data_IF_813638333644
#
_entry.id   IF_813638333644
#
_cell.length_a   1.000
_cell.length_b   1.000
_cell.length_c   1.000
_cell.angle_alpha   90.00
_cell.angle_beta   90.00
_cell.angle_gamma   90.00
#
_symmetry.space_group_name_H-M   'P 1'
#
loop_
_entity.id
_entity.type
_entity.pdbx_description
1 polymer ?
#
# COMPACT_ATOMS: atom_id res chain seq x y z
N UNK A 1 -20.37 56.71 -5.26
CA UNK A 1 -20.85 55.27 -5.32
C UNK A 1 -19.80 54.24 -4.58
N UNK A 2 -20.10 54.26 -3.07
CA UNK A 2 -19.18 53.56 -2.41
C UNK A 2 -20.02 52.35 -2.06
N UNK A 3 -19.90 51.24 -1.54
CA UNK A 3 -20.08 50.03 -0.63
C UNK A 3 -21.30 49.24 -1.73
N UNK A 4 -20.56 48.03 -1.89
CA UNK A 4 -21.22 46.74 -1.89
C UNK A 4 -20.01 45.23 -1.92
N UNK A 5 -19.37 45.76 -0.79
CA UNK A 5 -18.69 43.85 -1.03
C UNK A 5 -19.34 43.46 0.49
N UNK A 6 -20.06 42.80 0.55
CA UNK A 6 -20.47 42.21 1.66
C UNK A 6 -19.75 40.72 2.33
N UNK A 7 -18.55 40.98 3.07
CA UNK A 7 -17.96 40.54 3.93
C UNK A 7 -18.51 39.14 4.04
N UNK A 8 -18.93 37.87 3.37
CA UNK A 8 -19.43 36.47 4.16
C UNK A 8 -18.29 35.94 4.76
N UNK A 9 -18.54 36.59 6.35
CA UNK A 9 -18.06 36.15 7.47
C UNK A 9 -18.82 34.67 7.72
N UNK A 10 -18.39 33.59 6.99
CA UNK A 10 -18.51 32.33 7.20
C UNK A 10 -17.78 31.73 8.80
N UNK A 11 -18.77 32.38 10.01
CA UNK A 11 -18.65 32.01 11.41
C UNK A 11 -18.82 30.43 11.48
N UNK A 12 -17.41 29.94 11.28
CA UNK A 12 -17.42 28.07 11.46
C UNK A 12 -18.28 27.87 13.18
N UNK A 13 -19.61 27.47 13.71
CA UNK A 13 -19.92 27.45 14.77
C UNK A 13 -19.16 26.35 15.24
N UNK A 14 -18.39 26.73 16.75
CA UNK A 14 -17.26 26.01 17.80
C UNK A 14 -18.13 24.65 18.30
N UNK A 15 -18.79 24.76 18.28
CA UNK A 15 -19.73 24.13 18.89
C UNK A 15 -20.43 22.45 17.60
N UNK A 16 -20.65 22.85 16.61
CA UNK A 16 -20.57 21.89 15.26
C UNK A 16 -19.60 21.20 15.31
N UNK A 17 -18.09 22.16 15.92
CA UNK A 17 -16.66 21.67 15.19
C UNK A 17 -16.79 20.69 16.03
N UNK A 18 -16.77 20.86 17.65
CA UNK A 18 -16.30 20.01 18.74
C UNK A 18 -17.41 18.77 18.94
N UNK A 19 -18.51 19.19 18.73
CA UNK A 19 -19.25 18.10 18.56
C UNK A 19 -19.18 17.04 16.65
N UNK A 20 -18.50 17.59 16.19
CA UNK A 20 -18.26 16.86 14.87
C UNK A 20 -16.41 16.06 15.30
N UNK A 21 -15.66 17.14 15.63
CA UNK A 21 -14.15 16.19 16.48
C UNK A 21 -15.07 14.87 17.40
N UNK A 22 -15.99 15.18 18.53
CA UNK A 22 -16.71 14.04 19.42
C UNK A 22 -17.04 12.78 18.93
N UNK A 23 -17.88 13.19 17.49
CA UNK A 23 -18.25 12.24 16.80
C UNK A 23 -17.28 11.13 16.35
N UNK A 24 -16.27 11.64 15.51
CA UNK A 24 -15.32 11.20 15.10
C UNK A 24 -14.44 10.57 15.68
N UNK A 25 -14.07 11.15 17.02
CA UNK A 25 -12.90 10.30 17.92
C UNK A 25 -13.25 9.44 18.67
N UNK A 26 -15.27 9.39 19.37
CA UNK A 26 -15.95 8.07 19.47
C UNK A 26 -15.90 6.59 17.87
N UNK A 27 -16.29 7.31 16.61
CA UNK A 27 -16.33 6.40 16.22
C UNK A 27 -14.69 5.70 15.89
N UNK A 28 -13.55 6.42 15.37
CA UNK A 28 -12.09 6.23 15.52
C UNK A 28 -12.03 5.30 16.77
N UNK A 29 -12.33 5.57 17.97
CA UNK A 29 -12.12 4.13 19.19
C UNK A 29 -12.78 3.33 18.95
N UNK A 30 -14.18 3.56 18.92
CA UNK A 30 -14.94 2.38 18.51
C UNK A 30 -14.87 1.48 17.21
N UNK A 31 -14.07 2.00 16.07
CA UNK A 31 -13.51 1.63 15.26
C UNK A 31 -11.93 0.36 15.49
N UNK A 32 -11.21 1.28 16.15
CA UNK A 32 -10.21 0.33 16.34
C UNK A 32 -10.33 -0.68 17.32
N UNK A 33 -11.20 -0.17 18.32
CA UNK A 33 -11.37 -1.81 19.29
C UNK A 33 -12.09 -2.75 18.81
N UNK A 34 -13.37 -2.39 18.12
CA UNK A 34 -14.16 -3.22 17.17
C UNK A 34 -12.65 -4.05 16.22
N UNK A 35 -11.86 -3.61 15.69
CA UNK A 35 -11.05 -4.29 14.19
C UNK A 35 -10.01 -5.41 15.61
N UNK A 36 -9.31 -4.50 16.95
CA UNK A 36 -8.77 -5.23 17.50
C UNK A 36 -9.24 -6.48 18.22
N UNK A 37 -10.29 -6.11 18.53
CA UNK A 37 -11.14 -7.43 19.57
C UNK A 37 -11.34 -8.42 18.51
N UNK A 38 -11.92 -7.91 16.83
CA UNK A 38 -12.02 -9.07 15.34
C UNK A 38 -10.22 -9.66 15.55
N UNK A 39 -9.14 -8.79 15.45
CA UNK A 39 -8.36 -9.48 15.32
C UNK A 39 -7.83 -10.27 16.60
N UNK A 40 -8.19 -10.20 17.59
CA UNK A 40 -7.95 -10.99 18.71
C UNK A 40 -8.51 -12.38 19.16
N UNK A 41 -9.57 -12.32 18.37
CA UNK A 41 -10.43 -13.71 18.25
C UNK A 41 -9.88 -15.29 17.72
N UNK A 42 -9.48 -14.90 16.86
CA UNK A 42 -8.33 -16.28 16.40
C UNK A 42 -6.62 -16.04 15.38
N UNK A 43 -5.73 -16.03 16.57
CA UNK A 43 -4.47 -15.62 15.55
C UNK A 43 -4.57 -16.98 14.95
N UNK A 44 -4.46 -16.77 13.71
CA UNK A 44 -4.01 -17.24 12.57
C UNK A 44 -2.70 -17.65 12.48
N UNK A 45 -2.37 -18.83 12.45
CA UNK A 45 -0.16 -19.28 12.42
C UNK A 45 -0.33 -19.03 10.92
N UNK A 46 -0.03 -17.49 10.35
CA UNK A 46 -0.34 -17.20 8.81
C UNK A 46 1.25 -17.92 8.87
N UNK A 47 1.75 -18.31 7.67
CA UNK A 47 3.29 -18.81 7.65
C UNK A 47 3.92 -17.40 7.20
N UNK A 48 3.45 -16.23 6.57
CA UNK A 48 4.11 -14.91 7.04
C UNK A 48 4.16 -14.27 7.85
N UNK A 49 3.90 -14.89 9.41
CA UNK A 49 4.15 -13.96 10.47
C UNK A 49 5.95 -13.96 10.95
N UNK A 50 6.28 -15.01 10.92
CA UNK A 50 7.36 -15.88 11.39
C UNK A 50 8.89 -14.91 10.52
N UNK A 51 8.45 -14.88 9.54
CA UNK A 51 9.73 -14.64 9.08
C UNK A 51 9.90 -12.78 8.43
N UNK A 52 9.40 -12.41 9.20
CA UNK A 52 9.36 -10.60 9.15
C UNK A 52 10.78 -9.76 10.41
N UNK A 53 10.54 -10.57 11.00
CA UNK A 53 11.91 -10.32 12.21
C UNK A 53 13.17 -10.26 11.14
N UNK A 54 13.45 -11.41 10.10
CA UNK A 54 14.29 -11.40 9.42
C UNK A 54 14.86 -9.96 8.79
N UNK A 55 15.76 -9.21 8.79
CA UNK A 55 16.51 -8.38 7.69
C UNK A 55 16.65 -8.55 6.33
N UNK A 56 15.82 -8.02 5.56
CA UNK A 56 16.31 -8.26 3.97
C UNK A 56 17.98 -8.30 3.88
N UNK A 57 18.85 -9.31 3.66
CA UNK A 57 19.92 -8.92 3.04
C UNK A 57 20.69 -8.22 2.11
N UNK A 58 19.58 -7.66 1.44
CA UNK A 58 19.60 -7.39 0.53
C UNK A 58 19.51 -5.40 0.58
N UNK A 59 18.79 -5.23 1.71
CA UNK A 59 18.70 -3.85 1.97
C UNK A 59 19.64 -2.94 2.31
N UNK A 60 19.54 -2.03 0.94
CA UNK A 60 20.32 -1.03 0.66
C UNK A 60 21.40 -1.39 -0.01
N UNK A 61 21.39 -2.59 -0.53
CA UNK A 61 22.40 -3.15 -1.55
C UNK A 61 21.66 -2.68 -3.32
N UNK A 62 22.44 -2.45 -4.28
CA UNK A 62 22.03 -2.68 -6.16
C UNK A 62 22.03 -3.98 -5.95
N UNK A 63 20.91 -4.82 -7.00
CA UNK A 63 21.10 -6.13 -7.07
C UNK A 63 20.83 -6.56 -9.04
N UNK A 64 21.71 -6.87 -9.53
CA UNK A 64 21.16 -8.04 -10.66
C UNK A 64 20.47 -8.80 -10.60
N UNK A 65 19.24 -9.21 -12.15
CA UNK A 65 19.01 -10.59 -11.71
C UNK A 65 19.68 -11.36 -12.61
N UNK A 66 19.88 -12.88 -12.08
CA UNK A 66 21.78 -13.79 -13.01
C UNK A 66 19.89 -15.11 -13.04
N UNK A 67 19.82 -15.22 -14.33
CA UNK A 67 18.61 -16.57 -14.41
C UNK A 67 19.21 -17.63 -14.45
N UNK A 68 18.98 -18.62 -13.61
CA UNK A 68 19.60 -20.14 -13.84
C UNK A 68 18.24 -20.72 -13.96
N UNK A 69 18.31 -21.58 -14.65
CA UNK A 69 17.40 -22.63 -14.83
C UNK A 69 17.25 -23.83 -14.08
N UNK A 70 18.09 -23.93 -13.36
CA UNK A 70 18.38 -25.07 -12.33
C UNK A 70 17.28 -24.03 -10.58
N UNK A 71 17.23 -22.97 -10.16
CA UNK A 71 16.66 -22.73 -9.70
C UNK A 71 15.10 -22.65 -9.82
N UNK A 72 14.08 -22.41 -8.43
CA UNK A 72 12.88 -22.59 -8.34
C UNK A 72 12.28 -21.41 -9.14
N UNK A 73 11.13 -21.16 -10.08
CA UNK A 73 10.58 -20.01 -10.19
C UNK A 73 10.06 -18.99 -8.88
N UNK A 74 10.33 -18.51 -9.44
CA UNK A 74 9.90 -17.14 -8.80
C UNK A 74 8.87 -16.38 -8.60
N UNK A 75 8.04 -15.39 -8.06
CA UNK A 75 6.94 -14.66 -8.28
C UNK A 75 6.42 -14.11 -8.90
N UNK A 76 7.39 -13.48 -10.00
CA UNK A 76 7.68 -12.90 -11.53
C UNK A 76 7.35 -13.87 -12.45
N UNK A 77 7.24 -15.59 -12.36
CA UNK A 77 7.71 -16.43 -13.31
C UNK A 77 8.78 -16.56 -14.03
N UNK A 78 9.69 -16.42 -13.45
CA UNK A 78 11.19 -16.73 -13.71
C UNK A 78 11.93 -17.22 -13.19
N UNK A 79 12.58 -18.24 -13.78
CA UNK A 79 13.80 -19.22 -12.60
C UNK A 79 15.19 -18.02 -12.72
N UNK A 80 16.02 -17.53 -11.58
CA UNK A 80 17.19 -17.29 -11.06
C UNK A 80 17.30 -16.94 -10.18
N UNK A 81 17.86 -16.00 -9.50
CA UNK A 81 18.48 -14.96 -8.28
C UNK A 81 18.90 -13.65 -8.42
N UNK A 82 19.18 -12.57 -7.38
CA UNK A 82 19.54 -11.46 -7.23
C UNK A 82 20.85 -11.93 -6.79
N UNK A 83 21.79 -11.36 -7.61
CA UNK A 83 23.53 -10.99 -7.26
C UNK A 83 23.34 -9.36 -6.71
N UNK A 84 24.21 -9.35 -6.16
CA UNK A 84 24.80 -7.54 -5.12
C UNK A 84 25.90 -7.51 -6.27
N UNK A 85 25.46 -6.33 -6.62
CA UNK A 85 26.69 -5.73 -7.53
C UNK A 85 27.07 -4.16 -6.98
N UNK A 86 26.66 -3.76 -5.96
CA UNK A 86 26.68 -2.46 -5.17
C UNK A 86 25.73 -2.31 -3.59
N UNK A 87 26.31 -0.76 -3.47
CA UNK A 87 25.44 0.04 -2.79
C UNK A 87 24.46 0.72 -3.39
N UNK A 88 22.93 0.96 -2.97
CA UNK A 88 22.18 1.50 -3.40
C UNK A 88 22.46 3.43 -3.00
N UNK A 89 22.58 4.36 -3.47
CA UNK A 89 22.96 5.51 -3.40
C UNK A 89 21.90 6.65 -3.23
N UNK A 90 21.04 6.93 -2.43
CA UNK A 90 19.91 7.39 -2.00
C UNK A 90 19.65 8.53 -0.98
N UNK A 91 19.67 9.69 -1.34
CA UNK A 91 19.47 10.93 -1.14
C UNK A 91 18.41 11.47 -1.07
N UNK A 92 17.41 11.70 -0.11
CA UNK A 92 16.24 12.12 0.06
C UNK A 92 16.42 13.83 -0.08
N UNK A 93 15.58 14.01 -1.00
CA UNK A 93 15.61 15.81 -1.34
C UNK A 93 14.87 16.58 0.13
N UNK A 94 15.24 17.25 0.49
CA UNK A 94 14.46 18.44 1.09
C UNK A 94 12.35 18.31 1.09
N UNK A 95 12.03 17.88 -0.27
CA UNK A 95 10.88 17.61 -0.81
C UNK A 95 10.19 16.32 -0.04
N UNK A 96 10.73 15.36 -0.30
CA UNK A 96 10.95 13.58 0.49
C UNK A 96 10.99 14.04 1.58
N UNK A 97 11.65 14.71 2.42
CA UNK A 97 12.29 14.55 3.71
C UNK A 97 10.80 14.77 4.71
N UNK A 98 10.12 16.24 4.63
CA UNK A 98 9.64 17.26 5.06
C UNK A 98 7.73 17.46 4.25
N UNK A 99 8.10 18.11 3.17
CA UNK A 99 7.40 18.49 2.54
C UNK A 99 6.11 16.84 2.11
N UNK A 100 6.72 16.02 1.42
CA UNK A 100 6.00 14.80 1.28
C UNK A 100 5.28 14.09 2.43
N UNK A 101 6.64 13.93 3.14
CA UNK A 101 6.20 13.40 4.50
C UNK A 101 5.02 13.97 5.13
N UNK A 102 4.75 15.48 5.49
CA UNK A 102 3.95 16.29 6.06
C UNK A 102 2.51 15.88 5.37
N UNK A 103 2.10 15.81 3.64
CA UNK A 103 1.53 15.46 3.22
C UNK A 103 1.33 13.73 2.82
N UNK A 104 1.76 13.31 3.64
CA UNK A 104 2.02 11.57 4.16
C UNK A 104 1.23 11.56 5.41
N UNK A 105 1.53 12.26 6.15
CA UNK A 105 0.63 12.04 7.43
C UNK A 105 -0.90 12.91 7.60
N UNK A 106 -0.82 14.08 6.74
CA UNK A 106 -2.21 14.66 6.91
C UNK A 106 -3.08 13.81 6.14
N UNK A 107 -2.97 12.98 4.95
CA UNK A 107 -3.72 12.70 4.05
C UNK A 107 -4.27 11.56 4.02
N UNK A 108 -3.31 10.69 5.12
CA UNK A 108 -3.81 9.44 5.34
C UNK A 108 -4.14 9.60 6.82
N UNK A 109 -4.07 10.24 7.72
CA UNK A 109 -4.71 10.47 8.98
C UNK A 109 -5.88 11.21 8.31
N UNK A 110 -6.30 11.92 7.55
CA UNK A 110 -7.29 12.48 7.26
C UNK A 110 -8.64 11.59 6.64
N UNK A 111 -7.52 10.79 5.82
CA UNK A 111 -8.41 8.95 5.30
C UNK A 111 -8.91 8.12 6.15
N UNK A 112 -8.26 8.24 7.08
CA UNK A 112 -8.14 6.86 8.03
C UNK A 112 -9.58 7.81 8.69
N UNK A 113 -9.87 8.66 9.28
CA UNK A 113 -11.00 9.52 9.78
C UNK A 113 -12.06 9.34 9.15
N UNK A 114 -12.17 9.56 8.24
CA UNK A 114 -13.14 9.91 6.77
C UNK A 114 -13.83 8.74 6.43
N UNK A 115 -13.24 7.80 6.17
CA UNK A 115 -13.30 6.13 5.72
C UNK A 115 -13.17 5.24 6.85
N UNK A 116 -13.10 5.78 8.04
CA UNK A 116 -13.72 4.60 9.35
C UNK A 116 -14.91 4.10 9.36
N UNK A 117 -15.90 4.60 9.35
CA UNK A 117 -17.25 4.04 9.07
C UNK A 117 -17.17 2.93 7.91
N UNK A 118 -17.01 2.91 6.98
CA UNK A 118 -16.38 2.18 5.67
C UNK A 118 -15.66 0.95 6.06
N UNK A 119 -14.32 1.33 6.45
CA UNK A 119 -13.42 0.71 6.89
C UNK A 119 -14.32 -0.93 7.95
N UNK A 120 -15.04 -0.27 8.72
CA UNK A 120 -16.13 -0.65 9.90
C UNK A 120 -17.01 -1.84 9.43
N UNK A 121 -17.42 -1.39 8.44
CA UNK A 121 -18.31 -2.05 7.37
C UNK A 121 -17.51 -3.17 6.70
N UNK A 122 -16.96 -2.47 6.13
CA UNK A 122 -15.91 -3.66 5.32
C UNK A 122 -15.77 -5.03 6.36
N UNK A 123 -15.03 -4.58 7.40
CA UNK A 123 -14.58 -5.42 8.37
C UNK A 123 -16.12 -6.21 9.07
N UNK A 124 -16.61 -5.94 9.35
CA UNK A 124 -18.47 -6.66 9.80
C UNK A 124 -18.85 -7.60 8.31
N UNK A 125 -18.32 -7.17 7.33
CA UNK A 125 -19.26 -8.02 6.34
C UNK A 125 -18.45 -8.90 5.51
N UNK A 126 -16.79 -8.71 6.29
CA UNK A 126 -15.94 -10.19 5.70
C UNK A 126 -16.23 -10.85 7.20
N UNK A 127 -16.53 -10.71 8.26
CA UNK A 127 -16.49 -11.39 8.91
C UNK A 127 -17.89 -12.51 9.23
N UNK A 128 -19.25 -11.61 9.08
CA UNK A 128 -20.01 -12.82 8.82
C UNK A 128 -19.85 -13.23 7.65
N UNK A 129 -19.27 -13.36 6.49
CA UNK A 129 -19.34 -14.01 5.84
C UNK A 129 -18.25 -14.97 5.89
N UNK A 130 -17.17 -15.08 6.52
CA UNK A 130 -16.11 -16.11 6.94
C UNK A 130 -15.27 -15.51 7.90
N UNK A 131 -16.44 -16.04 9.18
CA UNK A 131 -15.87 -15.86 10.07
C UNK A 131 -14.31 -15.77 10.77
N UNK A 132 -13.08 -14.99 11.09
CA UNK A 132 -12.01 -15.21 11.29
C UNK A 132 -11.37 -13.32 11.46
N UNK A 133 -10.14 -13.68 11.31
CA UNK A 133 -9.25 -12.28 11.07
C UNK A 133 -9.93 -11.54 9.78
N UNK A 134 -10.40 -10.27 9.94
CA UNK A 134 -10.51 -9.61 8.60
C UNK A 134 -9.46 -8.43 8.08
N UNK A 135 -8.11 -8.63 8.48
CA UNK A 135 -7.17 -8.03 7.82
C UNK A 135 -6.58 -9.06 8.09
N UNK A 136 -5.96 -8.90 6.55
CA UNK A 136 -4.70 -9.81 5.61
C UNK A 136 -3.53 -9.10 5.69
N UNK A 137 -2.39 -9.59 5.94
CA UNK A 137 -1.01 -9.14 6.10
C UNK A 137 -0.17 -10.01 4.97
N UNK A 138 0.82 -9.06 4.53
CA UNK A 138 1.48 -9.54 3.19
C UNK A 138 3.18 -9.10 3.53
N UNK A 139 4.40 -9.88 3.23
CA UNK A 139 5.36 -9.68 3.03
C UNK A 139 5.68 -8.71 1.75
N UNK A 140 6.56 -7.14 1.82
CA UNK A 140 6.32 -6.28 0.64
C UNK A 140 8.10 -5.80 1.14
N UNK A 141 8.42 -5.50 -0.23
CA UNK A 141 9.39 -4.50 -0.35
C UNK A 141 9.00 -3.21 -0.28
N UNK A 142 9.54 -2.58 0.50
CA UNK A 142 9.61 -1.00 1.23
C UNK A 142 10.81 -0.25 0.64
N UNK A 143 10.58 0.64 1.41
CA UNK A 143 12.10 1.75 1.05
C UNK A 143 13.61 1.17 1.35
N UNK A 144 14.68 1.13 0.13
CA UNK A 144 15.95 0.28 0.05
C UNK A 144 15.29 -1.22 0.66
N UNK A 145 14.66 -1.74 -0.35
CA UNK A 145 14.42 -3.20 0.03
C UNK A 145 14.31 -3.21 1.04
N UNK A 146 13.86 -2.54 2.32
CA UNK A 146 13.75 -3.26 3.52
C UNK A 146 12.04 -3.71 3.83
N UNK A 147 11.82 -4.67 4.05
CA UNK A 147 10.90 -5.46 4.91
C UNK A 147 9.71 -4.87 5.08
N UNK A 148 8.58 -5.01 5.25
CA UNK A 148 7.24 -4.44 5.92
C UNK A 148 6.30 -5.69 5.59
N UNK A 149 4.81 -4.99 6.53
CA UNK A 149 4.06 -6.28 6.61
C UNK A 149 2.98 -4.78 5.39
N UNK A 150 2.39 -5.29 4.30
CA UNK A 150 1.37 -4.72 3.87
C UNK A 150 -0.29 -5.07 4.57
N UNK A 151 -0.59 -4.09 4.80
CA UNK A 151 -1.96 -4.26 5.44
C UNK A 151 -3.54 -4.36 4.46
N UNK A 152 -4.06 -5.12 4.48
CA UNK A 152 -5.10 -5.17 3.68
C UNK A 152 -6.54 -5.83 4.13
N UNK A 153 -7.50 -5.58 3.77
CA UNK A 153 -9.08 -6.71 4.02
C UNK A 153 -8.57 -7.88 3.37
N UNK A 154 -9.14 -8.91 3.98
CA UNK A 154 -9.11 -10.41 3.54
C UNK A 154 -10.26 -10.52 2.59
N UNK A 155 -10.00 -10.40 1.74
CA UNK A 155 -11.05 -10.40 0.40
C UNK A 155 -11.18 -12.48 -0.13
N UNK A 156 -10.65 -12.96 0.40
CA UNK A 156 -10.35 -14.59 0.29
C UNK A 156 -10.33 -15.30 1.74
N UNK A 157 -11.34 -16.68 1.39
CA UNK A 157 -11.48 -17.29 2.30
C UNK A 157 -10.26 -17.66 3.53
N UNK A 158 -10.58 -18.48 4.15
CA UNK A 158 -9.17 -18.89 4.86
C UNK A 158 -8.81 -19.95 4.42
N UNK A 159 -9.57 -20.64 3.87
CA UNK A 159 -9.35 -22.10 3.20
C UNK A 159 -8.39 -22.03 1.99
N UNK A 160 -8.00 -20.36 1.85
CA UNK A 160 -7.01 -20.34 0.37
C UNK A 160 -5.41 -20.85 0.74
N UNK A 161 -4.89 -21.34 -0.30
CA UNK A 161 -3.28 -21.58 0.16
C UNK A 161 -2.89 -20.16 0.18
N UNK A 162 -1.64 -20.26 0.93
CA UNK A 162 -1.06 -19.08 1.26
C UNK A 162 0.21 -18.90 0.44
N UNK A 163 0.54 -19.88 0.25
CA UNK A 163 2.24 -19.94 -0.57
C UNK A 163 1.82 -19.79 -2.43
N UNK A 164 0.62 -19.70 -2.60
CA UNK A 164 0.27 -19.51 -4.26
C UNK A 164 0.11 -17.97 -4.45
N UNK A 165 0.49 -17.51 -5.00
CA UNK A 165 0.01 -16.22 -5.85
C UNK A 165 -1.21 -16.34 -6.85
N UNK A 166 -2.41 -15.62 -6.70
CA UNK A 166 -3.69 -15.21 -6.93
C UNK A 166 -3.58 -16.31 -8.56
N UNK A 167 -3.14 -15.71 -8.91
CA UNK A 167 -3.36 -15.87 -10.41
C UNK A 167 -2.25 -17.34 -10.77
N UNK A 168 -2.03 -18.35 -9.99
CA UNK A 168 -1.60 -19.21 -9.79
C UNK A 168 -1.84 -20.43 -9.55
N UNK A 169 -3.46 -20.00 -8.59
CA UNK A 169 -4.58 -20.65 -7.84
C UNK A 169 -5.05 -21.50 -9.50
N UNK A 170 -5.47 -22.34 -8.86
CA UNK A 170 -6.79 -23.13 -9.86
C UNK A 170 -8.09 -22.89 -9.31
N UNK A 171 -8.67 -22.50 -10.09
CA UNK A 171 -10.08 -21.40 -9.77
C UNK A 171 -10.00 -20.70 -9.20
N UNK A 172 -9.25 -19.67 -9.21
CA UNK A 172 -9.08 -18.63 -8.05
C UNK A 172 -10.49 -17.96 -7.03
N UNK A 173 -11.55 -17.99 -8.50
CA UNK A 173 -12.76 -17.22 -8.04
C UNK A 173 -13.81 -18.20 -6.57
N UNK A 174 -13.34 -19.54 -6.73
CA UNK A 174 -14.32 -20.32 -5.68
C UNK A 174 -13.40 -20.11 -4.08
N UNK A 175 -12.11 -19.32 -4.47
CA UNK A 175 -11.62 -18.87 -2.77
C UNK A 175 -12.00 -17.06 -2.46
N UNK A 176 -12.60 -16.37 -3.76
CA UNK A 176 -13.08 -15.44 -3.33
C UNK A 176 -14.23 -15.19 -2.41
N UNK A 177 -14.07 -14.44 -1.58
CA UNK A 177 -15.13 -14.04 -0.68
C UNK A 177 -16.28 -13.80 -1.67
N UNK A 178 -18.07 -13.07 -1.58
CA UNK A 178 -18.71 -12.63 -2.53
C UNK A 178 -18.37 -11.09 -1.98
N UNK A 179 -18.36 -11.10 -1.12
CA UNK A 179 -18.43 -9.42 -0.50
C UNK A 179 -16.33 -9.06 -0.81
N UNK A 180 -15.93 -10.00 -0.59
CA UNK A 180 -14.21 -9.84 -1.03
C UNK A 180 -14.12 -9.65 -3.21
N UNK A 181 -15.10 -10.29 -3.92
CA UNK A 181 -15.19 -9.27 -4.81
C UNK A 181 -16.33 -7.94 -5.20
N UNK A 182 -16.69 -7.04 -4.46
CA UNK A 182 -16.85 -6.34 -4.19
C UNK A 182 -15.77 -5.19 -3.69
N UNK A 183 -15.50 -5.82 -2.94
CA UNK A 183 -14.37 -5.00 -1.92
C UNK A 183 -13.26 -4.69 -3.26
N UNK A 184 -12.34 -5.91 -3.76
CA UNK A 184 -11.41 -5.91 -5.09
C UNK A 184 -12.11 -4.61 -6.07
N UNK A 185 -12.96 -5.00 -6.57
CA UNK A 185 -13.74 -3.94 -7.76
C UNK A 185 -13.18 -2.68 -7.56
N UNK A 186 -13.87 -2.57 -5.91
CA UNK A 186 -13.37 -0.77 -5.71
C UNK A 186 -11.94 -0.38 -5.03
N UNK A 187 -11.40 -1.46 -4.98
CA UNK A 187 -10.05 -1.20 -4.23
C UNK A 187 -10.24 -0.63 -3.03
N UNK A 188 -10.92 -1.65 -2.12
CA UNK A 188 -11.43 -1.45 -1.21
C UNK A 188 -10.48 -2.59 0.22
N UNK A 189 -10.28 -3.16 -0.63
CA UNK A 189 -9.22 -4.11 0.16
C UNK A 189 -8.06 -3.09 0.91
N UNK A 190 -7.73 -1.94 -0.01
CA UNK A 190 -6.35 -1.52 -0.04
C UNK A 190 -6.68 -0.34 0.74
N UNK A 191 -7.73 -0.38 1.57
CA UNK A 191 -7.65 1.15 2.56
C UNK A 191 -7.08 0.93 3.90
N UNK A 192 -6.70 -0.52 4.08
CA UNK A 192 -5.86 -0.33 5.71
C UNK A 192 -4.33 0.35 4.87
N UNK A 193 -3.82 0.27 3.92
CA UNK A 193 -3.06 0.80 3.40
C UNK A 193 -2.56 2.39 4.13
N UNK A 194 -3.51 2.92 4.32
CA UNK A 194 -3.76 4.57 4.69
C UNK A 194 -2.98 4.27 5.86
N UNK A 195 -3.11 3.12 7.09
CA UNK A 195 -2.61 2.95 8.84
C UNK A 195 -0.74 2.60 8.23
N UNK A 196 -0.08 2.41 7.08
CA UNK A 196 1.32 2.35 6.47
C UNK A 196 1.71 3.59 5.98
N UNK A 197 1.02 3.83 5.18
CA UNK A 197 1.57 5.49 4.87
C UNK A 197 1.28 6.22 6.44
N UNK A 198 0.42 6.68 7.32
CA UNK A 198 0.60 6.94 8.48
C UNK A 198 1.80 6.89 9.16
N UNK A 199 2.03 5.54 9.53
CA UNK A 199 3.64 4.88 10.18
C UNK A 199 4.88 5.10 9.49
N UNK A 200 4.79 5.74 8.01
CA UNK A 200 5.65 5.51 7.42
C UNK A 200 6.72 4.41 6.95
N UNK A 201 5.70 3.43 6.44
CA UNK A 201 6.53 2.33 5.55
C UNK A 201 5.80 2.37 4.30
N UNK A 202 4.81 3.31 3.71
CA UNK A 202 4.22 3.66 3.02
C UNK A 202 4.21 5.30 2.54
N UNK A 203 3.87 5.84 1.26
CA UNK A 203 3.79 7.42 1.02
C UNK A 203 2.51 7.01 0.13
N UNK A 204 1.72 8.33 -0.15
CA UNK A 204 0.58 7.95 -1.48
C UNK A 204 0.97 7.76 -2.30
N UNK A 205 1.62 8.54 -2.85
CA UNK A 205 2.37 8.37 -4.48
C UNK A 205 3.76 7.97 -3.67
N UNK A 206 4.38 6.98 -4.87
CA UNK A 206 5.54 5.87 -5.38
C UNK A 206 5.17 4.96 -6.20
N UNK A 207 6.01 4.34 -6.05
CA UNK A 207 6.44 2.89 -7.21
C UNK A 207 5.26 1.87 -6.07
N UNK A 208 4.50 1.21 -6.81
CA UNK A 208 3.76 -0.14 -5.96
C UNK A 208 4.61 -1.15 -5.14
N UNK A 209 4.10 -1.64 -3.97
CA UNK A 209 5.27 -2.16 -3.15
C UNK A 209 5.40 -3.72 -4.06
N UNK A 210 6.43 -4.13 -4.42
CA UNK A 210 6.83 -5.49 -4.92
C UNK A 210 6.40 -6.62 -3.77
N UNK A 211 6.11 -8.17 -4.34
CA UNK A 211 6.47 -8.81 -3.60
C UNK A 211 8.15 -9.03 -3.76
N UNK A 212 7.67 -9.66 -1.90
CA UNK A 212 9.55 -9.88 -1.46
C UNK A 212 10.26 -10.67 -2.23
N UNK A 213 9.36 -11.73 -3.15
CA UNK A 213 10.15 -12.34 -3.74
C UNK A 213 9.52 -12.44 -5.56
N UNK A 214 9.68 -10.86 -6.36
CA UNK A 214 9.80 -10.78 -7.26
C UNK A 214 11.20 -10.14 -7.64
N UNK A 215 11.86 -10.93 -8.37
CA UNK A 215 13.75 -10.76 -8.07
C UNK A 215 13.50 -10.16 -9.59
N UNK A 216 12.99 -10.13 -10.47
CA UNK A 216 13.01 -9.91 -11.54
C UNK A 216 12.53 -7.86 -11.56
N UNK A 217 11.55 -7.80 -11.36
CA UNK A 217 11.03 -6.65 -11.01
C UNK A 217 12.04 -5.78 -10.14
N UNK A 218 12.58 -6.35 -8.98
CA UNK A 218 13.07 -5.79 -7.89
C UNK A 218 14.80 -5.40 -8.78
N UNK A 219 15.49 -6.24 -9.22
CA UNK A 219 16.55 -5.75 -10.61
C UNK A 219 16.10 -4.80 -10.96
N UNK A 220 14.99 -5.07 -12.20
CA UNK A 220 14.60 -3.90 -13.28
C UNK A 220 14.62 -2.32 -12.47
N UNK A 221 13.98 -2.76 -11.45
CA UNK A 221 13.83 -1.12 -10.90
C UNK A 221 15.16 -0.33 -10.04
N UNK A 222 15.38 -1.42 -9.76
CA UNK A 222 17.06 -0.54 -9.15
C UNK A 222 18.11 -0.19 -10.15
N UNK A 223 17.60 -0.17 -11.90
CA UNK A 223 18.56 0.15 -12.88
C UNK A 223 17.76 1.63 -13.09
N UNK A 224 16.98 2.09 -11.79
CA UNK A 224 16.59 3.82 -12.04
C UNK A 224 16.78 4.15 -10.44
N UNK A 225 16.50 3.75 -9.45
CA UNK A 225 16.81 3.53 -8.13
C UNK A 225 15.12 4.09 -7.92
N UNK A 226 14.37 3.01 -8.33
CA UNK A 226 12.41 2.81 -7.45
C UNK A 226 11.97 2.33 -7.05
N UNK A 227 13.31 1.16 -6.07
CA UNK A 227 13.46 0.66 -4.98
C UNK A 227 13.94 1.46 -3.34
N UNK A 228 14.71 2.42 -3.84
CA UNK A 228 15.55 3.57 -2.79
C UNK A 228 14.22 4.41 -2.62
N UNK A 229 13.11 4.34 -3.15
CA UNK A 229 12.87 5.25 -2.39
C UNK A 229 11.30 4.80 -2.03
N UNK A 230 10.06 5.24 -0.85
CA UNK A 230 9.01 4.96 0.06
C UNK A 230 7.92 4.24 -1.58
N UNK A 231 7.77 2.76 -1.45
CA UNK A 231 6.52 2.40 -2.21
C UNK A 231 5.03 3.28 -1.86
N UNK A 232 4.60 3.70 -3.05
CA UNK A 232 3.12 4.38 -2.60
C UNK A 232 1.97 3.33 -2.87
N UNK A 233 1.27 3.85 -2.17
CA UNK A 233 -0.75 3.15 -2.55
C UNK A 233 -1.12 3.78 -4.16
N UNK A 234 -0.75 5.11 -4.82
CA UNK A 234 -0.66 5.21 -6.19
C UNK A 234 0.66 5.39 -6.93
N UNK A 235 0.64 5.87 -8.13
CA UNK A 235 2.36 6.01 -8.79
C UNK A 235 2.33 6.00 -9.89
N UNK A 236 3.16 6.69 -10.84
CA UNK A 236 3.08 6.79 -12.07
C UNK A 236 2.77 5.57 -12.31
N UNK A 237 3.19 4.50 -13.10
CA UNK A 237 2.78 3.15 -13.27
C UNK A 237 1.91 2.82 -13.10
N UNK A 238 1.05 2.61 -12.44
CA UNK A 238 -0.56 2.86 -11.97
C UNK A 238 -1.53 3.65 -12.38
N UNK A 239 -1.20 4.48 -13.18
CA UNK A 239 -1.76 5.61 -13.64
C UNK A 239 -1.42 5.79 -15.51
N UNK A 240 -0.57 4.67 -15.88
CA UNK A 240 -0.24 4.29 -17.16
C UNK A 240 -0.36 3.05 -17.71
N UNK A 241 -1.14 2.35 -16.84
CA UNK A 241 -1.35 0.86 -17.35
C UNK A 241 -1.36 -0.50 -16.38
N UNK A 242 -0.61 0.18 -15.12
CA UNK A 242 -0.90 -1.03 -13.87
C UNK A 242 -0.57 -2.15 -14.12
N UNK A 243 -1.24 -2.87 -13.86
CA UNK A 243 -0.71 -4.43 -14.34
C UNK A 243 -0.81 -4.82 -15.70
N UNK A 244 -1.40 -4.31 -16.47
CA UNK A 244 -1.09 -4.38 -18.20
C UNK A 244 0.32 -4.50 -18.43
N UNK A 245 1.40 -3.41 -17.60
CA UNK A 245 2.60 -3.24 -17.90
C UNK A 245 3.54 -4.22 -17.65
N UNK A 246 4.52 -4.60 -18.59
CA UNK A 246 5.45 -5.68 -18.75
C UNK A 246 6.56 -5.05 -17.57
N UNK A 247 7.53 -5.99 -17.04
CA UNK A 247 8.35 -5.43 -15.89
C UNK A 247 9.34 -4.67 -16.17
N UNK A 248 9.94 -4.90 -17.34
CA UNK A 248 10.70 -3.50 -18.02
C UNK A 248 9.85 -2.08 -17.98
N UNK A 249 9.00 -2.18 -18.54
CA UNK A 249 8.12 -0.93 -18.84
C UNK A 249 7.52 -0.29 -17.28
N UNK A 250 6.95 -1.38 -16.61
CA UNK A 250 6.88 -1.22 -15.71
C UNK A 250 7.60 -0.05 -14.38
N UNK A 251 9.34 -0.73 -14.69
CA UNK A 251 10.07 -0.52 -13.78
C UNK A 251 10.72 1.22 -14.69
N UNK A 252 10.62 1.08 -15.86
CA UNK A 252 11.16 2.16 -15.96
C UNK A 252 10.27 3.41 -16.13
N UNK A 253 8.41 3.55 -16.02
CA UNK A 253 7.81 4.40 -15.23
C UNK A 253 7.73 4.63 -13.90
N UNK A 254 8.36 3.47 -13.18
CA UNK A 254 8.95 3.63 -11.65
C UNK A 254 9.76 4.83 -11.83
N UNK A 255 10.89 4.55 -12.71
CA UNK A 255 12.12 5.07 -12.74
C UNK A 255 12.11 6.59 -13.02
N UNK A 256 10.73 7.09 -14.04
CA UNK A 256 10.16 8.41 -14.27
C UNK A 256 9.64 8.98 -13.21
N UNK A 257 8.94 8.35 -12.71
CA UNK A 257 8.33 8.68 -11.26
C UNK A 257 9.81 9.30 -10.35
N UNK A 258 10.90 8.39 -10.11
CA UNK A 258 11.74 8.92 -9.23
C UNK A 258 12.95 10.18 -9.38
N UNK A 259 12.68 10.16 -11.08
CA UNK A 259 13.72 11.37 -11.85
C UNK A 259 12.61 12.67 -11.67
N UNK A 260 11.43 12.63 -11.78
CA UNK A 260 10.90 14.03 -11.70
C UNK A 260 10.07 13.82 -10.50
N UNK A 261 9.89 13.46 -9.20
CA UNK A 261 9.63 13.38 -7.86
C UNK A 261 9.19 14.57 -7.69
N UNK A 262 8.22 15.34 -7.18
CA UNK A 262 8.18 16.46 -6.16
C UNK A 262 6.97 16.93 -6.53
N UNK A 263 6.34 18.33 -5.70
CA UNK A 263 5.11 18.31 -5.56
C UNK A 263 4.04 18.75 -6.72
N UNK A 264 4.32 18.79 -7.96
CA UNK A 264 3.56 18.62 -9.15
C UNK A 264 3.75 17.63 -9.39
N UNK A 265 4.71 16.59 -9.44
CA UNK A 265 4.98 15.49 -10.46
C UNK A 265 3.64 14.30 -9.31
N UNK A 266 3.55 14.83 -8.10
CA UNK A 266 3.01 13.95 -7.25
C UNK A 266 1.38 14.72 -6.95
N UNK A 267 1.31 15.72 -7.31
CA UNK A 267 -0.42 16.51 -7.83
C UNK A 267 -0.59 15.73 -8.94
N UNK A 268 -0.20 15.53 -10.11
CA UNK A 268 -0.18 15.52 -11.54
C UNK A 268 -0.44 13.38 -11.31
N UNK A 269 0.16 12.21 -10.64
CA UNK A 269 -0.21 10.94 -10.31
C UNK A 269 -1.16 10.93 -9.53
N UNK A 270 -1.77 12.18 -8.43
CA UNK A 270 -2.57 12.01 -7.46
C UNK A 270 -4.30 12.05 -8.81
N UNK A 271 -4.31 12.90 -9.33
CA UNK A 271 -5.16 13.51 -10.42
C UNK A 271 -5.57 12.32 -11.14
N UNK A 272 -4.56 11.56 -11.52
CA UNK A 272 -4.40 10.62 -12.57
C UNK A 272 -4.62 9.25 -12.21
N UNK A 273 -4.97 9.38 -10.73
CA UNK A 273 -5.76 8.36 -9.74
C UNK A 273 -7.21 8.39 -10.19
N UNK A 274 -7.76 9.53 -10.19
CA UNK A 274 -9.68 9.96 -9.68
C UNK A 274 -9.84 9.59 -11.47
N UNK A 275 -9.04 9.46 -12.19
CA UNK A 275 -9.81 9.09 -13.85
C UNK A 275 -10.07 7.65 -14.07
#
# INVERSE_FOLDING_TARGET
IEDTFGSVSMSLDKNKIKKFIGISCTVLGTTFVGLSIVAKIKKPSSVYDDSLEEKNPLEGKKVIFVRDDDEKENADGVRGHLEVVGNAEYYPTFYDKYVKRGLDIILSFGGIIVLSPVMLIIAICIYMEDPGPVVFTQKRLGQNKKYFKLHKFRTMKLSTPHDVPTHQLVNPEQYILHTGAVIRRHSGDELLQLWDIFIGNMSVIGPRPGLWNQDLLTSERDKYGANDVKPGLTGWAQINGRDELDIPAKAKLDGEYVQNRGLIFDIKCFLGTIK
#
